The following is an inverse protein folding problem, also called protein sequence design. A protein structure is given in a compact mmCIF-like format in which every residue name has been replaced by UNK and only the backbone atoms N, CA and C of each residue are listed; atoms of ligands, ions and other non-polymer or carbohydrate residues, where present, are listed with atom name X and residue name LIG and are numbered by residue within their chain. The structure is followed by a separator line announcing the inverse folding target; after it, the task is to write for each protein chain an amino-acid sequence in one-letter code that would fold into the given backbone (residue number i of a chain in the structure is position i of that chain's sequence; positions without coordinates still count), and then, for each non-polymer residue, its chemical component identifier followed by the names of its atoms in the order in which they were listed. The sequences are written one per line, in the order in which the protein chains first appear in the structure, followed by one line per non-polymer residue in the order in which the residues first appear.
data_IF_859293711807
#
_entry.id   IF_859293711807
#
_cell.length_a   1.000
_cell.length_b   1.000
_cell.length_c   1.000
_cell.angle_alpha   90.00
_cell.angle_beta   90.00
_cell.angle_gamma   90.00
#
_symmetry.space_group_name_H-M   'P 1'
#
loop_
_entity.id
_entity.type
_entity.pdbx_description
1 polymer ?
#
# COMPACT_ATOMS: atom_id res chain seq x y z
N UNK A 1 4.66 -9.12 7.89
CA UNK A 1 5.71 -8.73 8.50
C UNK A 1 4.99 -7.00 8.85
N UNK A 2 5.31 -6.15 9.44
CA UNK A 2 5.22 -5.25 10.01
C UNK A 2 4.98 -3.60 8.97
N UNK A 3 5.18 -3.83 7.62
CA UNK A 3 4.61 -3.19 6.46
C UNK A 3 3.06 -3.72 6.11
N UNK A 4 2.85 -4.82 6.57
CA UNK A 4 1.59 -5.72 5.50
C UNK A 4 0.43 -5.38 6.42
N UNK A 5 0.86 -4.94 7.64
CA UNK A 5 -0.05 -4.33 8.64
C UNK A 5 -0.37 -2.39 8.98
N UNK A 6 0.61 -2.31 7.90
CA UNK A 6 0.31 -0.57 7.81
C UNK A 6 -0.71 -0.44 6.49
N UNK A 7 -1.54 0.09 6.79
CA UNK A 7 -2.69 0.67 5.35
C UNK A 7 -2.07 1.03 4.29
N UNK A 8 -0.90 1.72 3.85
CA UNK A 8 -0.36 2.34 2.72
C UNK A 8 1.00 0.81 2.27
N UNK A 9 1.76 0.70 3.53
CA UNK A 9 2.72 -0.41 3.17
C UNK A 9 1.82 -2.04 2.41
N UNK A 10 0.38 -2.19 2.74
CA UNK A 10 -0.08 -2.80 2.34
C UNK A 10 -0.58 -2.56 0.63
N UNK A 11 -1.03 -1.36 0.19
CA UNK A 11 -1.49 -0.68 -1.06
C UNK A 11 -0.52 -1.04 -1.70
N UNK A 12 1.19 -0.19 -1.20
CA UNK A 12 2.16 -0.31 -2.29
C UNK A 12 2.60 -2.12 -2.84
N UNK A 13 1.99 -3.14 -1.39
CA UNK A 13 2.42 -4.37 -1.44
C UNK A 13 1.29 -5.37 -2.25
N UNK A 14 0.31 -5.07 -2.75
CA UNK A 14 -0.84 -5.54 -3.36
C UNK A 14 -0.46 -5.04 -4.97
N UNK A 15 -0.19 -3.47 -4.99
CA UNK A 15 0.22 -3.13 -6.55
C UNK A 15 1.76 -3.70 -6.43
N UNK A 16 2.18 -3.95 -6.08
CA UNK A 16 3.90 -4.88 -6.37
C UNK A 16 3.05 -6.47 -6.79
N UNK A 17 2.30 -7.08 -6.61
CA UNK A 17 1.57 -8.31 -6.75
C UNK A 17 2.15 -8.96 -5.45
N UNK A 18 2.00 -9.00 -4.74
CA UNK A 18 1.78 -9.47 -3.64
C UNK A 18 0.50 -10.10 -3.36
N UNK A 19 0.41 -11.32 -3.32
CA UNK A 19 -0.94 -11.87 -3.17
C UNK A 19 -1.74 -11.98 -1.51
N UNK A 20 -0.18 -12.42 -0.71
CA UNK A 20 -0.65 -12.79 0.47
C UNK A 20 -0.22 -11.85 1.28
N UNK A 21 -1.19 -11.39 2.71
CA UNK A 21 -0.01 -10.19 3.38
C UNK A 21 -0.54 -10.89 4.63
N UNK A 22 0.66 -10.47 5.91
CA UNK A 22 0.76 -10.97 6.92
C UNK A 22 0.40 -10.05 7.79
N UNK A 23 -0.51 -10.10 8.94
CA UNK A 23 -0.41 -8.75 10.02
C UNK A 23 -1.56 -9.49 11.25
N UNK A 24 -1.00 -8.86 12.36
CA UNK A 24 -2.19 -8.93 13.82
C UNK A 24 -3.40 -9.01 12.73
N UNK A 25 -4.81 -9.40 14.26
CA UNK A 25 -5.47 -9.13 13.77
C UNK A 25 -6.22 -7.46 13.99
N UNK A 26 -5.52 -6.99 14.39
CA UNK A 26 -5.71 -5.64 15.14
C UNK A 26 -5.68 -4.86 14.03
N UNK A 27 -4.82 -4.95 12.80
CA UNK A 27 -4.24 -4.26 11.29
C UNK A 27 -5.53 -4.77 10.37
N UNK A 28 -6.37 -6.39 10.66
CA UNK A 28 -6.53 -6.05 8.98
C UNK A 28 -7.57 -5.48 8.76
N UNK A 29 -8.48 -5.04 9.59
CA UNK A 29 -9.86 -3.60 9.84
C UNK A 29 -9.25 -2.87 8.63
N UNK A 30 -8.06 -1.92 8.88
CA UNK A 30 -7.76 -0.96 8.39
C UNK A 30 -7.29 -0.69 7.00
N UNK A 31 -6.40 -2.34 6.99
CA UNK A 31 -5.58 -2.63 5.82
C UNK A 31 -7.25 -3.09 4.79
N UNK A 32 -7.87 -3.85 4.84
CA UNK A 32 -9.06 -4.78 4.41
C UNK A 32 -10.00 -2.91 3.79
N UNK A 33 -10.10 -1.96 4.63
CA UNK A 33 -10.76 -0.79 4.38
C UNK A 33 -9.98 -0.09 3.15
N UNK A 34 -8.93 0.60 3.50
CA UNK A 34 -7.86 0.55 1.92
C UNK A 34 -7.72 0.25 0.87
N UNK A 35 -7.82 -1.08 0.82
CA UNK A 35 -7.71 -1.96 -0.15
C UNK A 35 -9.00 -2.42 -0.84
N UNK A 36 -10.33 -2.44 0.02
CA UNK A 36 -11.32 -2.65 -0.98
C UNK A 36 -11.70 -1.34 -1.59
N UNK A 37 -11.40 0.22 -1.64
CA UNK A 37 -11.97 0.98 -1.97
C UNK A 37 -10.96 1.61 -2.52
N UNK A 38 -9.80 0.88 -3.68
CA UNK A 38 -9.09 1.28 -4.78
C UNK A 38 -8.86 -0.28 -5.73
N UNK A 39 -9.27 0.62 -6.81
CA UNK A 39 -8.61 -0.47 -7.94
C UNK A 39 -7.07 -0.92 -8.10
N UNK A 40 -6.96 -2.44 -8.19
CA UNK A 40 -5.97 -2.95 -8.62
C UNK A 40 -5.25 -2.25 -9.68
N UNK A 41 -5.36 -1.32 -10.81
CA UNK A 41 -4.82 -0.75 -11.18
C UNK A 41 -4.51 0.65 -10.76
N UNK A 42 -4.82 1.15 -9.83
CA UNK A 42 -4.05 2.41 -9.02
C UNK A 42 -3.55 1.95 -8.21
N UNK A 43 -3.28 1.00 -7.53
CA UNK A 43 -2.22 0.48 -6.59
C UNK A 43 -1.09 0.21 -7.64
N UNK A 44 -1.11 -0.39 -8.66
CA UNK A 44 0.14 -1.00 -9.23
C UNK A 44 0.58 0.43 -9.75
N UNK A 45 -0.02 1.84 -10.19
CA UNK A 45 0.09 2.53 -10.43
C UNK A 45 0.95 3.33 -8.97
N UNK A 46 0.88 3.53 -8.06
CA UNK A 46 1.20 3.85 -7.03
C UNK A 46 2.86 2.83 -6.76
N UNK A 47 2.47 1.89 -6.93
CA UNK A 47 3.69 1.17 -6.86
C UNK A 47 4.61 2.14 -7.58
N UNK A 48 4.39 2.12 -9.13
CA UNK A 48 5.32 2.25 -10.32
C UNK A 48 5.95 3.42 -9.68
N UNK A 49 4.79 4.61 -9.21
CA UNK A 49 5.63 5.95 -8.82
C UNK A 49 6.04 5.82 -7.59
N UNK A 50 5.94 4.46 -6.22
CA UNK A 50 6.57 4.38 -5.44
C UNK A 50 8.26 3.60 -5.96
N UNK A 51 8.66 2.89 -6.70
CA UNK A 51 9.59 2.62 -7.55
C UNK A 51 10.58 3.74 -8.01
N UNK A 52 9.85 4.61 -8.78
CA UNK A 52 10.42 5.90 -9.16
C UNK A 52 11.27 6.87 -8.21
N UNK A 53 10.66 6.86 -6.84
CA UNK A 53 11.29 7.67 -5.52
C UNK A 53 12.69 7.21 -5.39
N UNK A 54 13.56 8.46 -5.40
CA UNK A 54 15.00 8.60 -5.29
C UNK A 54 14.98 8.14 -2.96
N UNK A 55 13.69 8.75 -2.40
CA UNK A 55 14.03 8.79 -1.23
C UNK A 55 12.50 8.29 -0.60
N UNK A 56 12.82 7.20 0.87
CA UNK A 56 12.11 7.34 1.26
C UNK A 56 10.86 7.95 1.75
N UNK A 57 11.05 9.14 1.92
CA UNK A 57 10.28 10.38 2.28
C UNK A 57 9.37 10.81 0.95
N UNK A 58 9.61 10.82 -0.37
CA UNK A 58 9.07 10.52 -1.43
C UNK A 58 8.27 9.63 -1.50
N UNK A 59 8.42 8.21 -1.29
CA UNK A 59 7.32 6.94 -1.33
C UNK A 59 6.57 7.62 0.02
N UNK A 60 6.68 8.00 1.17
CA UNK A 60 5.98 8.31 2.10
C UNK A 60 4.83 9.77 1.77
N UNK A 61 5.43 10.03 0.65
CA UNK A 61 4.73 11.78 0.28
C UNK A 61 3.36 11.29 -0.77
N UNK A 62 3.22 10.06 -1.40
CA UNK A 62 2.44 9.20 -2.18
C UNK A 62 1.62 9.48 -1.47
N UNK A 63 1.46 8.73 -0.09
CA UNK A 63 0.15 8.25 1.25
C UNK A 63 -0.54 9.98 1.36
N UNK A 64 -1.74 9.84 0.75
CA UNK A 64 -2.57 11.15 0.37
C UNK A 64 -2.81 12.13 -1.08
N UNK A 65 -1.64 11.19 -1.62
CA UNK A 65 -2.06 12.06 -3.33
C UNK A 65 -2.92 11.19 -3.93
N UNK A 66 -3.99 10.50 -3.65
CA UNK A 66 -5.32 9.77 -4.07
C UNK A 66 -6.35 10.14 -2.90
N UNK A 67 -6.86 11.04 -3.23
CA UNK A 67 -8.18 11.33 -3.04
C UNK A 67 -9.20 11.17 -4.29
#
# INVERSE_FOLDING_TARGET
GGLAGDPFGAMLLAGLGVDELSMTPNDIPSVKARLRGTALADLQRLANAALDCETAEQVRALDGAGA
#
